data_IF_574444466587
#
_entry.id   IF_574444466587
#
_cell.length_a   1.000
_cell.length_b   1.000
_cell.length_c   1.000
_cell.angle_alpha   90.00
_cell.angle_beta   90.00
_cell.angle_gamma   90.00
#
_symmetry.space_group_name_H-M   'P 1'
#
loop_
_entity.id
_entity.type
_entity.pdbx_description
1 polymer ?
#
# COMPACT_ATOMS: atom_id res chain seq x y z
N UNK A 1 -10.77 -19.66 9.15
CA UNK A 1 -12.02 -19.28 8.16
C UNK A 1 -11.58 -17.81 8.41
N UNK A 2 -12.06 -16.78 7.45
CA UNK A 2 -11.83 -14.93 7.17
C UNK A 2 -12.02 -14.46 8.49
N UNK A 3 -13.38 -15.33 9.43
CA UNK A 3 -13.87 -14.53 10.07
C UNK A 3 -14.88 -13.46 9.46
N UNK A 4 -15.53 -11.99 10.13
CA UNK A 4 -15.70 -10.94 9.64
C UNK A 4 -14.89 -10.13 8.90
N UNK A 5 -13.96 -10.58 8.87
CA UNK A 5 -12.73 -9.60 7.84
C UNK A 5 -13.56 -9.39 6.40
N UNK A 6 -14.52 -9.83 5.73
CA UNK A 6 -14.92 -9.73 4.32
C UNK A 6 -15.78 -8.75 4.62
N UNK A 7 -16.99 -9.10 5.52
CA UNK A 7 -18.03 -7.80 5.68
C UNK A 7 -17.45 -6.58 6.56
N UNK A 8 -16.66 -6.65 7.44
CA UNK A 8 -16.30 -5.33 7.08
C UNK A 8 -15.43 -4.31 6.21
N UNK A 9 -14.51 -5.18 5.77
CA UNK A 9 -14.07 -4.15 4.07
C UNK A 9 -15.04 -3.96 3.37
N UNK A 10 -16.18 -4.62 3.34
CA UNK A 10 -17.50 -4.43 2.10
C UNK A 10 -18.58 -3.30 3.17
N UNK A 11 -18.34 -3.46 4.32
CA UNK A 11 -19.19 -2.29 5.24
C UNK A 11 -18.99 -1.18 5.49
N UNK A 12 -17.73 -0.87 5.28
CA UNK A 12 -17.19 0.39 6.07
C UNK A 12 -16.60 1.05 4.62
N UNK A 13 -16.75 2.66 5.03
CA UNK A 13 -16.99 3.52 4.19
C UNK A 13 -14.80 4.03 3.36
N UNK A 14 -14.24 3.83 4.72
CA UNK A 14 -12.86 3.86 4.48
C UNK A 14 -12.31 2.73 4.97
N UNK A 15 -11.53 1.62 4.45
CA UNK A 15 -10.47 0.52 4.64
C UNK A 15 -9.22 1.01 5.03
N UNK A 16 -8.21 1.10 5.82
CA UNK A 16 -6.85 1.64 6.26
C UNK A 16 -6.05 0.32 6.43
N UNK A 17 -4.91 -0.11 5.92
CA UNK A 17 -3.97 -1.12 5.87
C UNK A 17 -3.18 -0.93 6.70
N UNK A 18 -2.87 -1.15 8.14
CA UNK A 18 -1.54 -1.22 8.90
C UNK A 18 -0.73 -2.75 8.40
N UNK A 19 0.40 -2.67 8.15
CA UNK A 19 1.27 -3.27 7.94
C UNK A 19 2.92 -3.32 8.18
N UNK A 20 3.86 -4.29 8.30
CA UNK A 20 4.95 -4.78 7.87
C UNK A 20 4.95 -3.93 6.09
N UNK A 21 6.13 -3.43 5.58
CA UNK A 21 5.91 -3.32 3.92
C UNK A 21 6.73 -4.82 3.77
N UNK A 22 7.25 -4.95 4.03
CA UNK A 22 8.13 -6.78 3.65
C UNK A 22 7.94 -7.88 4.82
N UNK A 23 8.45 -9.05 4.37
CA UNK A 23 8.00 -10.14 4.48
C UNK A 23 9.21 -11.08 4.59
N UNK A 24 9.90 -11.18 6.07
CA UNK A 24 11.37 -11.63 5.20
C UNK A 24 12.31 -11.06 4.06
N UNK A 25 12.26 -9.70 3.75
CA UNK A 25 13.23 -9.04 3.46
C UNK A 25 12.20 -8.86 1.44
N UNK A 26 11.13 -9.53 1.38
CA UNK A 26 10.18 -9.91 0.16
C UNK A 26 9.36 -9.01 0.25
N UNK A 27 8.62 -7.95 -0.87
CA UNK A 27 7.78 -6.75 -1.00
C UNK A 27 6.22 -7.45 -0.82
N UNK A 28 5.51 -7.06 0.23
CA UNK A 28 4.06 -7.45 0.21
C UNK A 28 3.23 -6.48 -0.33
N UNK A 29 3.83 -5.07 -0.99
CA UNK A 29 2.91 -4.64 -2.23
C UNK A 29 3.33 -4.78 -3.58
N UNK A 30 2.35 -5.41 -4.28
CA UNK A 30 2.93 -6.59 -5.15
C UNK A 30 1.81 -6.04 -6.47
N UNK A 31 1.89 -5.85 -7.32
CA UNK A 31 1.22 -5.72 -9.05
C UNK A 31 -0.22 -6.22 -8.73
N UNK A 32 -0.20 -7.66 -8.36
CA UNK A 32 -1.29 -8.52 -7.67
C UNK A 32 -0.92 -9.20 -6.72
N UNK A 33 -2.11 -9.55 -5.87
CA UNK A 33 -1.95 -10.66 -4.91
C UNK A 33 -1.89 -11.47 -4.90
N UNK A 34 -0.98 -12.60 -5.25
CA UNK A 34 -0.32 -14.35 -4.85
C UNK A 34 -1.25 -14.78 -3.58
N UNK A 35 -1.73 -14.33 -2.92
CA UNK A 35 -2.57 -14.90 -2.08
C UNK A 35 -4.26 -15.01 -1.97
N UNK A 36 -4.86 -15.82 -2.13
CA UNK A 36 -6.62 -15.40 -1.77
C UNK A 36 -6.58 -13.81 -1.01
N UNK A 37 -8.03 -13.22 -1.52
CA UNK A 37 -8.56 -11.78 -1.81
C UNK A 37 -8.96 -12.24 -0.61
N UNK A 38 -8.98 -10.96 0.88
CA UNK A 38 -10.46 -10.75 1.74
C UNK A 38 -10.97 -9.93 0.96
N UNK A 39 -10.85 -9.35 -0.34
CA UNK A 39 -11.63 -7.96 -0.72
C UNK A 39 -10.85 -7.44 -1.97
N UNK A 40 -11.81 -7.13 -3.10
CA UNK A 40 -11.02 -6.52 -4.45
C UNK A 40 -11.23 -5.10 -4.31
N UNK A 41 -10.56 -4.46 -4.35
CA UNK A 41 -10.93 -2.62 -4.57
C UNK A 41 -11.22 -2.64 -3.22
N UNK A 42 -11.09 -3.04 -2.01
CA UNK A 42 -11.91 -2.40 -0.76
C UNK A 42 -11.02 -1.07 -0.18
N UNK A 43 -9.47 -1.35 -0.51
CA UNK A 43 -7.90 -0.64 0.30
C UNK A 43 -8.37 0.90 -0.12
N UNK A 44 -8.37 1.74 0.67
CA UNK A 44 -8.20 3.16 0.44
C UNK A 44 -6.41 3.86 0.85
N UNK A 45 -6.06 3.55 2.08
CA UNK A 45 -4.79 4.02 2.66
C UNK A 45 -4.24 2.58 2.91
N UNK A 46 -2.66 2.53 2.69
CA UNK A 46 -1.62 1.58 3.30
C UNK A 46 -0.68 2.53 4.11
N UNK A 47 -0.58 1.86 5.12
CA UNK A 47 0.55 2.44 5.87
C UNK A 47 1.80 1.38 6.61
N UNK A 48 2.85 1.87 6.32
CA UNK A 48 3.66 0.74 6.65
C UNK A 48 5.11 1.59 7.19
N UNK A 49 5.86 0.70 8.08
CA UNK A 49 6.96 1.20 8.25
C UNK A 49 7.92 1.73 7.05
N UNK A 50 7.49 1.86 6.16
CA UNK A 50 8.49 2.75 5.17
C UNK A 50 7.94 4.02 4.89
N UNK A 51 6.70 4.04 4.84
CA UNK A 51 5.79 5.37 3.70
C UNK A 51 4.61 4.74 3.83
N UNK A 52 3.58 5.64 3.54
CA UNK A 52 2.23 5.83 3.27
C UNK A 52 1.91 5.79 2.15
N UNK A 53 0.62 4.75 1.69
CA UNK A 53 -0.11 5.45 0.29
C UNK A 53 -1.35 5.04 0.22
N UNK A 54 -1.53 6.15 -0.95
CA UNK A 54 -3.44 6.27 -0.93
C UNK A 54 -3.76 5.83 -2.29
N UNK A 55 -4.28 5.19 -2.21
CA UNK A 55 -4.83 3.79 -3.65
C UNK A 55 -6.33 4.83 -3.92
N UNK A 56 -5.72 5.56 -5.03
CA UNK A 56 -6.34 6.56 -5.85
C UNK A 56 -7.20 6.01 -6.73
N UNK A 57 -6.43 5.06 -7.47
CA UNK A 57 -7.59 3.85 -8.63
C UNK A 57 -7.14 2.68 -8.80
N UNK A 58 -8.61 1.85 -8.39
CA UNK A 58 -8.75 0.50 -7.42
C UNK A 58 -8.61 -0.15 -8.65
N UNK A 59 -7.69 -1.24 -8.59
CA UNK A 59 -7.64 -2.01 -9.92
C UNK A 59 -6.56 -1.62 -10.66
N UNK A 60 -5.77 -0.26 -11.27
CA UNK A 60 -5.27 0.24 -11.92
C UNK A 60 -3.61 0.30 -11.65
N UNK A 61 -2.66 0.34 -12.26
CA UNK A 61 -1.19 0.13 -11.96
C UNK A 61 -0.62 1.33 -11.84
N UNK A 62 -1.34 2.83 -12.26
CA UNK A 62 -1.11 4.18 -11.47
C UNK A 62 -2.08 4.46 -9.94
N UNK A 63 -2.43 3.14 -9.82
CA UNK A 63 -3.39 3.52 -8.65
C UNK A 63 -2.61 3.62 -7.58
N UNK A 64 -1.56 3.81 -7.01
CA UNK A 64 -0.85 4.43 -6.33
C UNK A 64 0.05 5.27 -5.73
N UNK A 65 -0.34 6.02 -4.89
CA UNK A 65 0.33 7.16 -4.72
C UNK A 65 1.20 7.25 -3.34
N UNK A 66 2.40 7.54 -3.31
CA UNK A 66 2.98 7.41 -1.81
C UNK A 66 2.40 9.32 -1.49
N UNK A 67 2.28 9.18 -0.54
CA UNK A 67 1.90 10.67 -0.05
C UNK A 67 2.74 11.28 1.92
N UNK A 68 3.73 9.80 1.89
CA UNK A 68 4.43 10.14 3.35
C UNK A 68 5.89 9.15 2.63
N UNK A 69 6.86 9.50 3.56
CA UNK A 69 7.96 8.30 3.86
C UNK A 69 8.44 8.07 4.96
N UNK A 70 8.69 6.97 5.81
CA UNK A 70 9.20 7.01 6.94
C UNK A 70 10.79 7.90 7.09
N UNK A 71 11.05 8.83 7.82
CA UNK A 71 12.49 9.09 8.41
C UNK A 71 13.30 8.66 7.96
N UNK A 72 14.68 8.61 7.36
CA UNK A 72 15.60 7.87 6.73
C UNK A 72 15.49 7.00 5.58
N UNK A 73 14.25 6.97 5.31
CA UNK A 73 14.20 5.86 3.76
C UNK A 73 14.51 6.66 2.53
N UNK A 74 14.96 5.97 1.57
CA UNK A 74 15.07 7.07 0.63
C UNK A 74 14.23 6.35 -0.45
N UNK A 75 13.97 7.10 -1.34
CA UNK A 75 12.73 6.60 -3.10
C UNK A 75 13.38 5.00 -3.17
N UNK A 76 15.02 5.34 -3.52
CA UNK A 76 15.39 4.21 -3.94
C UNK A 76 15.17 2.57 -3.64
N UNK A 77 15.24 2.64 -1.91
CA UNK A 77 15.10 1.93 -1.17
C UNK A 77 13.32 1.15 -1.44
N UNK A 78 12.50 2.31 -1.21
CA UNK A 78 10.83 2.40 -1.16
C UNK A 78 11.01 1.46 -2.48
N UNK A 79 11.62 2.00 -3.83
CA UNK A 79 10.81 1.08 -5.21
C UNK A 79 11.89 0.01 -5.11
N UNK A 80 12.69 -0.41 -4.20
CA UNK A 80 13.25 -1.73 -4.19
C UNK A 80 12.46 -2.70 -3.07
N UNK A 81 11.66 -2.26 -2.23
CA UNK A 81 10.89 -2.96 -1.29
C UNK A 81 9.31 -2.98 -2.01
N UNK A 82 8.94 -2.35 -2.79
CA UNK A 82 7.99 -2.49 -3.31
C UNK A 82 7.61 -2.67 -4.76
N UNK A 83 6.79 -3.81 -5.37
CA UNK A 83 6.75 -4.39 -6.55
C UNK A 83 5.75 -3.63 -7.49
N UNK A 84 4.38 -3.12 -6.45
CA UNK A 84 3.78 -2.59 -7.47
C UNK A 84 4.23 -0.90 -7.87
N UNK A 85 3.83 -0.89 -9.45
CA UNK A 85 4.22 0.90 -9.43
C UNK A 85 3.50 1.89 -8.42
N UNK A 86 4.18 3.01 -8.38
CA UNK A 86 3.41 3.90 -7.47
C UNK A 86 4.23 5.33 -8.05
N UNK A 87 3.29 6.20 -7.73
CA UNK A 87 3.42 7.52 -8.11
C UNK A 87 3.72 8.74 -6.72
N UNK A 88 4.39 9.79 -6.85
CA UNK A 88 4.99 10.43 -5.47
C UNK A 88 3.70 11.42 -5.74
N UNK A 89 2.95 11.70 -4.57
CA UNK A 89 2.65 13.06 -4.22
C UNK A 89 3.15 14.39 -4.59
N UNK A 90 2.26 15.43 -5.55
CA UNK A 90 3.40 16.56 -6.11
C UNK A 90 3.84 17.42 -4.47
N UNK A 91 3.31 17.39 -3.54
CA UNK A 91 3.60 18.01 -2.17
C UNK A 91 4.72 17.58 -1.17
N UNK A 92 4.95 16.22 -1.81
CA UNK A 92 5.66 15.02 -1.02
C UNK A 92 7.05 15.79 -1.24
N UNK A 93 7.88 16.06 0.09
CA UNK A 93 9.32 16.82 0.56
C UNK A 93 10.26 15.05 0.16
N UNK A 94 10.65 15.19 -0.76
CA UNK A 94 11.86 13.69 -0.66
C UNK A 94 12.87 13.99 -0.27
N UNK A 95 13.88 14.00 0.56
CA UNK A 95 15.55 14.01 0.55
C UNK A 95 15.87 13.01 -0.69
N UNK A 96 16.66 14.15 -1.15
CA UNK A 96 17.26 13.14 -2.44
C UNK A 96 18.07 12.22 -2.36
#
# INVERSE_FOLDING_TARGET
GMGGAMDLVAGVRRVVVLMEHTAGGKPKLLKRCNLPLTGAGVVDLIITDLGVFEVTAKGHDDGLVLVDIAPDVTLAELHEKTEAPFTIAAGLAVAA
#
